data_IF_431217673417
#
_entry.id   IF_431217673417
#
_cell.length_a   1.000
_cell.length_b   1.000
_cell.length_c   1.000
_cell.angle_alpha   90.00
_cell.angle_beta   90.00
_cell.angle_gamma   90.00
#
_symmetry.space_group_name_H-M   'P 1'
#
loop_
_entity.id
_entity.type
_entity.pdbx_description
1 polymer ?
#
# COMPACT_ATOMS: atom_id res chain seq x y z
N UNK A 1 -18.26 12.17 5.14
CA UNK A 1 -17.28 12.18 4.60
C UNK A 1 -16.70 10.97 4.00
N UNK A 2 -16.60 10.82 2.42
CA UNK A 2 -16.32 9.66 1.70
C UNK A 2 -14.81 9.47 1.15
N UNK A 3 -14.52 8.52 2.10
CA UNK A 3 -12.71 7.95 1.54
C UNK A 3 -13.14 7.64 -0.27
N UNK A 4 -11.76 8.02 -0.95
CA UNK A 4 -11.35 7.77 -2.11
C UNK A 4 -11.25 6.58 -2.51
N UNK A 5 -11.02 5.78 -1.10
CA UNK A 5 -10.81 4.28 -1.07
C UNK A 5 -8.92 3.84 -1.24
N UNK A 6 -7.87 5.18 -1.17
CA UNK A 6 -6.46 5.19 -1.51
C UNK A 6 -6.07 5.69 -0.37
N UNK A 7 -4.69 6.13 0.02
CA UNK A 7 -3.81 6.39 0.61
C UNK A 7 -2.50 6.14 0.59
N UNK A 8 -1.30 7.22 0.90
CA UNK A 8 -0.42 7.02 1.09
C UNK A 8 0.52 6.89 2.33
N UNK A 9 1.43 5.97 2.10
CA UNK A 9 2.38 5.85 3.22
C UNK A 9 3.85 6.20 2.90
N UNK A 10 4.66 7.02 3.62
CA UNK A 10 6.08 7.11 3.76
C UNK A 10 6.61 6.33 4.59
N UNK A 11 7.66 5.49 3.98
CA UNK A 11 8.64 4.74 4.95
C UNK A 11 9.90 5.44 4.99
N UNK A 12 10.07 5.28 6.24
CA UNK A 12 11.65 6.32 6.09
C UNK A 12 12.67 5.33 5.64
N UNK A 13 12.49 3.91 5.83
CA UNK A 13 13.73 2.82 5.20
C UNK A 13 13.16 2.00 3.78
N UNK A 14 14.00 2.35 3.30
CA UNK A 14 13.45 1.37 1.59
C UNK A 14 12.77 0.02 1.73
N UNK A 15 13.92 -0.46 2.55
CA UNK A 15 13.61 -2.33 2.97
C UNK A 15 12.06 -2.40 3.66
N UNK A 16 11.45 -1.70 4.83
CA UNK A 16 10.28 -1.80 5.17
C UNK A 16 9.04 -1.54 4.29
N UNK A 17 9.58 -0.31 3.10
CA UNK A 17 8.79 -0.39 1.70
C UNK A 17 8.13 -2.05 1.30
N UNK A 18 9.49 -2.15 0.87
CA UNK A 18 10.01 -3.34 0.15
C UNK A 18 8.91 -4.97 0.85
N UNK A 19 9.34 -4.83 2.00
CA UNK A 19 8.31 -5.89 3.11
C UNK A 19 6.79 -5.39 3.00
N UNK A 20 6.42 -3.98 2.92
CA UNK A 20 5.17 -3.78 3.30
C UNK A 20 4.25 -4.23 1.71
N UNK A 21 5.28 -3.71 0.80
CA UNK A 21 4.85 -4.41 -0.21
C UNK A 21 4.70 -6.11 -0.51
N UNK A 22 5.60 -6.68 -0.16
CA UNK A 22 5.53 -8.60 -0.89
C UNK A 22 4.48 -8.89 0.37
N UNK A 23 4.08 -8.29 1.53
CA UNK A 23 3.31 -8.67 2.46
C UNK A 23 1.73 -8.10 2.39
N UNK A 24 1.66 -7.12 1.56
CA UNK A 24 0.45 -6.08 1.93
C UNK A 24 -0.39 -6.58 0.02
N UNK A 25 0.22 -6.83 -0.46
CA UNK A 25 -0.04 -6.83 -1.79
C UNK A 25 -0.75 -8.00 -2.08
N UNK A 26 -1.89 -7.98 -2.85
CA UNK A 26 -2.76 -9.00 -2.74
C UNK A 26 -3.18 -9.86 -1.59
N UNK A 27 -3.10 -9.36 -0.73
CA UNK A 27 -4.27 -9.29 1.09
C UNK A 27 -5.46 -9.13 0.20
N UNK A 28 -6.52 -9.96 0.87
CA UNK A 28 -7.91 -9.65 0.77
C UNK A 28 -8.27 -8.96 2.25
N UNK A 29 -8.87 -8.20 2.59
CA UNK A 29 -9.10 -7.54 3.10
C UNK A 29 -10.92 -7.58 3.06
N UNK A 30 -11.73 -8.36 4.07
CA UNK A 30 -13.03 -8.12 3.53
C UNK A 30 -13.62 -8.41 2.43
N UNK A 31 -13.90 -7.72 1.89
CA UNK A 31 -14.56 -8.08 0.27
C UNK A 31 -13.92 -7.40 -0.60
N UNK A 32 -12.43 -6.86 -0.27
CA UNK A 32 -11.38 -6.51 -1.31
C UNK A 32 -10.27 -6.61 -1.38
N UNK A 33 -9.47 -6.57 -2.10
CA UNK A 33 -7.68 -7.04 -2.62
C UNK A 33 -7.50 -5.53 -2.62
N UNK A 34 -5.96 -5.59 -1.71
CA UNK A 34 -5.19 -4.50 -1.33
C UNK A 34 -4.76 -5.18 -2.36
N UNK A 35 -4.09 -3.26 -2.87
CA UNK A 35 -3.29 -2.75 -4.13
C UNK A 35 -2.01 -2.11 -3.16
N UNK A 36 -1.15 -2.35 -3.63
CA UNK A 36 -0.03 -1.95 -2.12
C UNK A 36 1.04 -1.66 -3.52
N UNK A 37 1.82 -0.53 -4.16
CA UNK A 37 2.95 -0.28 -4.62
C UNK A 37 3.36 1.02 -4.38
N UNK A 38 4.80 1.01 -5.22
CA UNK A 38 6.08 2.28 -5.03
C UNK A 38 4.70 3.24 -5.72
N UNK A 39 4.66 4.34 -4.85
CA UNK A 39 4.17 5.63 -5.38
C UNK A 39 5.32 6.28 -6.19
N UNK A 40 5.37 6.36 -7.27
CA UNK A 40 6.28 7.23 -8.23
C UNK A 40 6.24 8.78 -8.25
N UNK A 41 6.96 9.36 -7.28
CA UNK A 41 7.81 10.20 -7.60
C UNK A 41 8.19 11.20 -9.29
N UNK A 42 7.46 11.09 -9.53
CA UNK A 42 8.43 12.12 -11.23
C UNK A 42 8.60 13.91 -10.92
#
# INVERSE_FOLDING_TARGET
GHSLGYGFVNFVNPSDAVRAINTLNGLRLQSKTLKVMFHRCS
#
